data_IF_515827113792
#
_entry.id   IF_515827113792
#
_cell.length_a   1.000
_cell.length_b   1.000
_cell.length_c   1.000
_cell.angle_alpha   90.00
_cell.angle_beta   90.00
_cell.angle_gamma   90.00
#
_symmetry.space_group_name_H-M   'P 1'
#
loop_
_entity.id
_entity.type
_entity.pdbx_description
1 polymer ?
#
# COMPACT_ATOMS: atom_id res chain seq x y z
N UNK A 1 -35.06 5.24 47.24
CA UNK A 1 -33.86 4.87 47.62
C UNK A 1 -33.03 5.21 46.46
N UNK A 2 -33.79 4.45 45.29
CA UNK A 2 -32.69 3.79 43.75
C UNK A 2 -33.33 5.35 42.98
N UNK A 3 -34.41 6.08 43.55
CA UNK A 3 -34.72 7.61 42.12
C UNK A 3 -33.66 8.59 42.27
N UNK A 4 -32.73 8.55 43.42
CA UNK A 4 -31.45 9.71 43.21
C UNK A 4 -30.57 8.93 42.60
N UNK A 5 -30.55 7.52 41.90
CA UNK A 5 -29.65 7.18 41.40
C UNK A 5 -29.26 7.28 40.12
N UNK A 6 -31.20 7.80 39.82
CA UNK A 6 -31.24 7.38 38.51
C UNK A 6 -31.91 9.42 38.08
N UNK A 7 -30.83 10.62 39.08
CA UNK A 7 -31.15 11.70 38.74
C UNK A 7 -32.05 12.26 37.70
N UNK A 8 -33.02 12.83 37.08
CA UNK A 8 -33.81 13.31 36.15
C UNK A 8 -32.98 14.58 36.19
N UNK A 9 -31.98 14.93 35.49
CA UNK A 9 -31.82 16.16 35.05
C UNK A 9 -32.44 16.73 33.89
N UNK A 10 -33.63 17.20 34.14
CA UNK A 10 -33.82 17.72 33.07
C UNK A 10 -32.83 19.50 32.69
N UNK A 11 -31.69 19.05 32.07
CA UNK A 11 -31.00 19.58 31.68
C UNK A 11 -31.55 21.05 30.60
N UNK A 12 -31.68 21.73 31.48
CA UNK A 12 -32.53 23.40 30.27
C UNK A 12 -30.80 23.02 30.11
N UNK A 13 -30.34 22.75 29.04
CA UNK A 13 -29.12 23.06 28.51
C UNK A 13 -29.38 24.81 28.04
N UNK A 14 -27.76 25.63 28.12
CA UNK A 14 -27.00 26.40 27.36
C UNK A 14 -27.26 26.11 25.89
N UNK A 15 -27.63 26.40 25.10
CA UNK A 15 -26.98 26.06 23.31
C UNK A 15 -25.66 26.91 23.06
N UNK A 16 -24.90 26.09 24.26
CA UNK A 16 -23.29 25.68 24.07
C UNK A 16 -22.68 25.00 22.78
N UNK A 17 -23.05 25.21 21.45
CA UNK A 17 -21.75 24.76 20.58
C UNK A 17 -21.88 23.06 20.49
N UNK A 18 -22.74 22.35 21.06
CA UNK A 18 -22.41 21.06 21.10
C UNK A 18 -21.82 20.53 19.78
N UNK A 19 -22.50 20.70 18.62
CA UNK A 19 -22.27 20.53 17.69
C UNK A 19 -20.38 20.58 16.93
N UNK A 20 -20.33 21.65 17.64
CA UNK A 20 -18.92 22.26 17.34
C UNK A 20 -18.09 21.54 17.65
N UNK A 21 -17.97 21.17 18.96
CA UNK A 21 -17.29 20.62 19.98
C UNK A 21 -17.39 18.94 19.49
N UNK A 22 -18.66 18.34 19.08
CA UNK A 22 -18.56 17.33 18.07
C UNK A 22 -18.00 17.22 17.14
N UNK A 23 -17.71 18.09 16.26
CA UNK A 23 -17.07 18.25 15.06
C UNK A 23 -15.39 18.19 14.86
N UNK A 24 -15.12 19.43 16.52
CA UNK A 24 -13.60 19.24 16.63
C UNK A 24 -12.81 17.82 16.56
N UNK A 25 -13.74 16.77 17.83
CA UNK A 25 -13.66 15.89 18.50
C UNK A 25 -13.46 14.56 17.16
N UNK A 26 -14.29 14.73 16.43
CA UNK A 26 -14.15 13.56 15.10
C UNK A 26 -13.19 14.46 14.25
N UNK A 27 -12.85 15.46 14.27
CA UNK A 27 -11.63 15.85 13.04
C UNK A 27 -10.24 15.78 14.14
N UNK A 28 -10.02 15.81 15.15
CA UNK A 28 -8.96 15.12 16.24
C UNK A 28 -8.91 13.70 15.95
N UNK A 29 -9.88 12.72 16.09
CA UNK A 29 -9.63 11.24 16.40
C UNK A 29 -8.86 11.04 14.75
N UNK A 30 -10.00 11.56 13.48
CA UNK A 30 -9.58 11.36 12.19
C UNK A 30 -8.42 11.60 12.03
N UNK A 31 -7.08 12.92 12.77
CA UNK A 31 -5.81 13.31 12.44
C UNK A 31 -5.13 12.43 12.74
N UNK A 32 -5.84 11.95 14.32
CA UNK A 32 -4.79 10.71 14.61
C UNK A 32 -4.81 9.46 13.91
N UNK A 33 -5.80 8.96 14.03
CA UNK A 33 -5.93 7.75 12.87
C UNK A 33 -5.30 7.94 11.71
N UNK A 34 -5.58 9.11 10.86
CA UNK A 34 -4.57 9.19 9.90
C UNK A 34 -2.98 8.79 10.19
N UNK A 35 -2.72 9.62 11.15
CA UNK A 35 -1.03 9.78 11.66
C UNK A 35 -0.39 8.46 11.89
N UNK A 36 -1.20 7.44 13.04
CA UNK A 36 -0.85 6.12 13.08
C UNK A 36 -1.41 5.15 12.36
N UNK A 37 -2.12 5.67 10.95
CA UNK A 37 -2.46 4.64 9.57
C UNK A 37 -0.76 4.69 8.76
N UNK A 38 -0.31 6.05 8.68
CA UNK A 38 0.80 6.11 8.12
C UNK A 38 2.17 5.64 8.84
N UNK A 39 2.40 5.82 9.63
CA UNK A 39 3.64 4.88 11.02
C UNK A 39 3.42 3.38 10.37
N UNK A 40 2.55 3.11 10.16
CA UNK A 40 2.02 1.76 10.31
C UNK A 40 1.86 1.20 8.95
N UNK A 41 2.05 2.00 7.80
CA UNK A 41 2.37 1.60 6.92
C UNK A 41 3.95 1.77 6.15
N UNK A 42 4.65 2.73 7.26
CA UNK A 42 5.96 2.89 7.23
C UNK A 42 6.51 1.58 7.34
N UNK A 43 6.07 0.86 8.90
CA UNK A 43 6.92 0.21 9.23
C UNK A 43 6.14 -0.95 8.53
N UNK A 44 5.50 -1.49 7.78
CA UNK A 44 5.03 -2.55 7.57
C UNK A 44 5.97 -2.57 5.91
N UNK A 45 6.25 -1.19 5.14
CA UNK A 45 6.85 -1.44 4.20
C UNK A 45 8.26 -1.74 4.29
N UNK A 46 9.10 -1.00 5.67
CA UNK A 46 10.48 -1.41 6.36
C UNK A 46 10.82 -2.79 6.40
N UNK A 47 9.63 -3.56 6.92
CA UNK A 47 9.37 -4.88 7.45
C UNK A 47 9.79 -5.75 6.46
N UNK A 48 8.72 -5.69 5.55
CA UNK A 48 8.33 -6.56 3.90
C UNK A 48 10.36 -6.12 3.27
N UNK A 49 11.07 -4.76 3.28
CA UNK A 49 12.13 -4.95 2.97
C UNK A 49 13.11 -5.71 3.79
N UNK A 50 13.36 -5.69 5.02
CA UNK A 50 14.41 -6.19 5.78
C UNK A 50 14.07 -7.88 5.80
N UNK A 51 12.82 -7.98 5.25
CA UNK A 51 12.36 -9.78 5.45
C UNK A 51 13.24 -10.09 4.09
N UNK A 52 12.70 -9.32 2.48
CA UNK A 52 13.25 -10.22 1.27
C UNK A 52 15.20 -10.11 1.88
N UNK A 53 15.88 -9.15 2.28
CA UNK A 53 17.33 -8.85 2.33
C UNK A 53 17.40 -10.08 3.20
N UNK A 54 16.88 -10.42 4.46
CA UNK A 54 17.19 -11.71 4.91
C UNK A 54 17.03 -13.03 4.10
N UNK A 55 16.23 -13.16 3.32
CA UNK A 55 15.72 -14.49 2.41
C UNK A 55 16.58 -14.33 1.46
N UNK A 56 17.38 -13.53 1.06
CA UNK A 56 18.39 -13.31 0.14
C UNK A 56 19.71 -13.30 0.24
N UNK A 57 19.91 -13.51 1.78
CA UNK A 57 21.44 -13.64 1.90
C UNK A 57 21.22 -15.46 2.65
N UNK A 58 20.04 -15.61 2.78
CA UNK A 58 19.95 -17.30 2.71
C UNK A 58 20.11 -18.24 1.52
N UNK A 59 19.67 -17.33 0.56
CA UNK A 59 19.51 -17.68 -1.10
C UNK A 59 21.07 -17.99 -1.42
N UNK A 60 21.42 -16.79 -1.35
CA UNK A 60 23.01 -16.50 -1.87
C UNK A 60 24.06 -16.69 -1.56
N UNK A 61 24.10 -17.28 0.25
CA UNK A 61 25.01 -18.00 0.71
C UNK A 61 25.05 -19.66 0.09
N UNK A 62 23.86 -20.01 0.22
CA UNK A 62 23.70 -21.84 -0.50
C UNK A 62 23.35 -21.66 -1.97
N UNK A 63 23.09 -20.44 -2.58
CA UNK A 63 23.92 -20.72 -3.89
C UNK A 63 25.10 -20.39 -4.44
N UNK A 64 25.42 -19.79 -3.63
CA UNK A 64 27.08 -19.31 -3.39
C UNK A 64 27.95 -20.88 -4.08
N UNK A 65 27.39 -21.41 -2.36
CA UNK A 65 28.49 -22.69 -1.80
C UNK A 65 28.19 -23.65 -3.58
N UNK A 66 27.13 -23.81 -3.69
CA UNK A 66 26.38 -24.92 -4.67
C UNK A 66 26.94 -24.62 -5.71
N UNK A 67 27.16 -23.44 -5.85
CA UNK A 67 27.73 -22.69 -7.58
C UNK A 67 29.14 -23.25 -7.56
N UNK A 68 29.85 -23.38 -6.18
CA UNK A 68 31.04 -23.20 -5.97
C UNK A 68 31.82 -24.82 -6.33
N UNK A 69 30.83 -25.74 -5.58
CA UNK A 69 30.86 -27.15 -5.44
C UNK A 69 30.94 -27.31 -7.22
N UNK A 70 29.52 -27.04 -7.65
CA UNK A 70 29.47 -27.50 -9.18
C UNK A 70 30.88 -26.77 -9.93
N UNK A 71 31.06 -25.64 -9.64
CA UNK A 71 33.02 -25.92 -10.49
C UNK A 71 33.87 -26.14 -10.51
N UNK A 72 34.01 -26.72 -9.07
CA UNK A 72 35.01 -27.25 -8.42
C UNK A 72 34.88 -29.14 -9.35
N UNK A 73 33.71 -29.77 -9.31
CA UNK A 73 33.16 -30.79 -9.68
C UNK A 73 33.62 -30.78 -11.12
N UNK A 74 33.63 -29.73 -11.96
CA UNK A 74 33.85 -29.89 -13.39
C UNK A 74 35.12 -29.03 -13.81
N UNK A 75 35.57 -28.86 -12.86
CA UNK A 75 37.19 -28.64 -12.93
C UNK A 75 37.84 -29.87 -12.26
N UNK A 76 37.23 -30.79 -11.79
CA UNK A 76 37.98 -32.23 -11.30
C UNK A 76 37.88 -33.34 -12.34
N UNK A 77 36.54 -33.56 -12.83
CA UNK A 77 36.29 -34.11 -14.42
C UNK A 77 36.53 -33.86 -15.34
N UNK A 78 36.66 -32.61 -15.19
CA UNK A 78 37.24 -31.93 -17.12
C UNK A 78 35.81 -31.98 -17.81
N UNK A 79 34.69 -31.90 -17.07
CA UNK A 79 33.52 -31.77 -18.23
C UNK A 79 32.80 -30.48 -17.61
N UNK A 80 32.47 -29.67 -18.98
CA UNK A 80 31.75 -28.54 -18.97
C UNK A 80 30.00 -29.18 -18.28
N UNK A 81 29.53 -29.80 -18.61
CA UNK A 81 28.38 -30.23 -17.77
C UNK A 81 28.06 -30.59 -16.76
N UNK A 82 28.62 -30.24 -15.87
CA UNK A 82 28.90 -30.22 -14.05
C UNK A 82 28.71 -28.60 -13.85
N UNK A 83 29.09 -27.96 -15.06
CA UNK A 83 28.46 -26.46 -14.90
C UNK A 83 27.49 -25.72 -15.20
N UNK A 84 26.58 -26.48 -15.86
CA UNK A 84 25.08 -26.41 -16.47
C UNK A 84 24.00 -25.51 -15.15
N UNK A 85 24.44 -26.04 -14.00
CA UNK A 85 23.57 -25.77 -13.15
C UNK A 85 23.72 -23.88 -12.66
N UNK A 86 24.99 -24.03 -13.02
CA UNK A 86 25.55 -22.30 -12.57
C UNK A 86 24.47 -20.88 -13.32
N UNK A 87 24.28 -21.46 -14.43
CA UNK A 87 23.40 -20.51 -14.84
C UNK A 87 22.03 -20.86 -14.35
N UNK A 88 21.25 -21.02 -14.08
CA UNK A 88 20.16 -20.75 -14.06
C UNK A 88 20.12 -20.51 -12.21
N UNK A 89 20.96 -20.92 -11.36
CA UNK A 89 21.27 -20.39 -10.25
C UNK A 89 21.45 -19.28 -9.80
N UNK A 90 22.65 -18.60 -10.89
CA UNK A 90 23.34 -16.99 -10.89
C UNK A 90 22.17 -16.32 -11.80
N UNK A 91 21.40 -16.52 -12.66
CA UNK A 91 20.07 -15.88 -12.80
C UNK A 91 19.23 -15.88 -11.80
N UNK A 92 18.41 -16.80 -11.28
CA UNK A 92 17.93 -16.40 -9.89
C UNK A 92 18.47 -15.68 -8.84
N UNK A 93 19.88 -15.69 -8.59
CA UNK A 93 20.50 -14.97 -7.75
C UNK A 93 20.64 -13.64 -8.16
N UNK A 94 20.24 -12.80 -9.19
CA UNK A 94 20.24 -11.77 -9.81
C UNK A 94 18.85 -11.05 -9.94
N UNK A 95 17.98 -11.82 -10.11
CA UNK A 95 16.54 -11.50 -9.98
C UNK A 95 16.58 -11.04 -8.02
N UNK A 96 16.31 -12.06 -7.51
CA UNK A 96 16.38 -11.89 -6.13
C UNK A 96 17.51 -10.87 -5.37
N UNK A 97 18.61 -10.28 -5.93
CA UNK A 97 19.51 -9.36 -5.68
C UNK A 97 18.57 -8.19 -6.23
N UNK A 98 18.00 -7.95 -7.37
CA UNK A 98 17.43 -6.85 -8.35
C UNK A 98 16.28 -6.02 -7.54
N UNK A 99 15.15 -7.25 -6.65
CA UNK A 99 14.05 -7.64 -6.16
C UNK A 99 14.54 -6.88 -4.49
N UNK A 100 15.93 -7.56 -3.62
CA UNK A 100 15.76 -6.82 -2.81
C UNK A 100 16.85 -5.57 -2.32
N UNK A 101 17.50 -5.17 -3.39
CA UNK A 101 17.99 -4.09 -3.23
C UNK A 101 17.72 -3.17 -4.35
N UNK A 102 16.52 -3.42 -5.07
CA UNK A 102 16.25 -2.29 -6.11
C UNK A 102 15.66 -0.99 -5.90
N UNK A 103 15.78 0.09 -6.61
CA UNK A 103 15.33 1.27 -5.93
C UNK A 103 14.19 1.46 -6.27
N UNK A 104 13.30 1.20 -7.20
CA UNK A 104 11.68 1.21 -7.63
C UNK A 104 11.22 1.93 -6.77
N UNK A 105 11.31 2.22 -5.09
CA UNK A 105 10.15 2.69 -4.66
C UNK A 105 10.54 4.65 -4.53
N UNK A 106 12.29 4.62 -4.71
CA UNK A 106 12.95 6.17 -4.37
C UNK A 106 12.43 6.80 -5.76
N UNK A 107 12.22 5.49 -7.12
CA UNK A 107 11.94 6.19 -8.37
C UNK A 107 10.54 6.94 -8.41
N UNK A 108 9.67 5.74 -7.75
CA UNK A 108 8.10 6.34 -7.33
C UNK A 108 8.20 7.68 -6.66
N UNK A 109 8.73 8.01 -5.73
CA UNK A 109 8.46 8.91 -4.89
C UNK A 109 9.40 10.12 -5.15
N UNK A 110 10.26 10.13 -6.32
CA UNK A 110 11.11 11.34 -7.15
C UNK A 110 10.23 11.30 -8.14
N UNK A 111 9.77 10.44 -8.72
CA UNK A 111 8.75 10.74 -9.63
C UNK A 111 7.28 11.66 -9.48
N UNK A 112 6.70 11.27 -8.18
CA UNK A 112 5.47 11.85 -7.75
C UNK A 112 5.75 13.46 -7.48
N UNK A 113 7.17 13.54 -6.75
CA UNK A 113 7.16 14.86 -6.19
C UNK A 113 7.29 15.75 -7.81
N UNK A 114 8.29 15.06 -8.51
CA UNK A 114 8.68 15.68 -9.55
C UNK A 114 6.96 15.97 -10.53
N UNK A 115 6.29 15.50 -10.73
CA UNK A 115 4.71 15.85 -10.59
C UNK A 115 3.87 16.62 -9.98
N UNK A 116 4.15 16.21 -8.92
CA UNK A 116 3.48 17.77 -7.60
C UNK A 116 3.70 18.80 -8.19
N UNK A 117 5.07 19.00 -8.34
CA UNK A 117 5.92 20.71 -8.55
C UNK A 117 5.78 21.08 -10.21
N UNK A 118 5.25 20.20 -11.04
CA UNK A 118 4.90 20.40 -12.47
C UNK A 118 3.40 21.34 -12.64
N UNK A 119 3.65 22.67 -12.57
CA UNK A 119 2.25 22.86 -12.59
C UNK A 119 0.95 23.34 -14.02
N UNK A 120 2.12 22.39 -15.36
CA UNK A 120 1.09 22.19 -16.42
C UNK A 120 0.45 20.56 -15.37
N UNK A 121 1.07 19.70 -15.24
CA UNK A 121 0.65 18.29 -14.53
C UNK A 121 -1.19 18.91 -14.54
N UNK A 122 -2.22 18.42 -14.93
CA UNK A 122 -3.49 18.00 -14.55
C UNK A 122 -3.99 16.73 -13.64
N UNK A 123 -2.86 17.39 -12.48
CA UNK A 123 -3.41 16.07 -11.42
C UNK A 123 -4.93 16.63 -11.07
N UNK A 124 -5.62 15.57 -11.15
CA UNK A 124 -7.41 15.47 -10.23
C UNK A 124 -6.96 15.11 -8.53
N UNK A 125 -6.30 16.44 -8.15
CA UNK A 125 -5.87 16.47 -7.06
C UNK A 125 -6.95 16.53 -5.41
N UNK A 126 -8.16 16.87 -6.01
CA UNK A 126 -9.87 16.98 -5.74
C UNK A 126 -9.87 15.55 -4.95
N UNK A 127 -10.02 15.22 -4.18
CA UNK A 127 -10.36 13.61 -3.40
C UNK A 127 -12.11 14.05 -4.17
N UNK A 128 -12.74 12.73 -5.05
CA UNK A 128 -13.33 12.58 -5.10
C UNK A 128 -14.76 13.20 -3.97
N UNK A 129 -15.54 14.11 -4.60
CA UNK A 129 -16.57 14.62 -3.61
C UNK A 129 -17.32 13.37 -3.44
N UNK A 130 -18.31 13.79 -2.26
CA UNK A 130 -19.17 12.42 -2.45
C UNK A 130 -20.23 13.05 -3.44
N UNK A 131 -20.73 14.18 -3.29
CA UNK A 131 -21.33 14.99 -4.55
C UNK A 131 -21.06 14.45 -6.05
N UNK A 132 -19.89 14.09 -6.43
CA UNK A 132 -19.38 13.75 -7.40
C UNK A 132 -19.48 11.70 -7.55
N UNK A 133 -19.16 11.23 -6.48
CA UNK A 133 -19.95 10.00 -6.27
C UNK A 133 -21.39 9.75 -6.40
N UNK A 134 -22.16 10.44 -6.18
CA UNK A 134 -23.25 10.59 -6.11
C UNK A 134 -23.90 10.70 -7.72
N UNK A 135 -23.13 11.32 -8.38
CA UNK A 135 -23.55 11.92 -9.66
C UNK A 135 -23.02 10.88 -10.45
N UNK A 136 -22.02 10.07 -10.09
CA UNK A 136 -21.65 8.83 -11.05
C UNK A 136 -23.05 7.67 -10.74
N UNK A 137 -23.32 7.61 -9.66
CA UNK A 137 -24.31 6.43 -9.71
C UNK A 137 -25.64 6.75 -10.09
N UNK A 138 -25.72 7.99 -10.29
CA UNK A 138 -27.45 8.51 -10.89
C UNK A 138 -27.10 8.14 -12.09
N UNK A 139 -26.08 8.51 -12.98
CA UNK A 139 -25.59 8.19 -14.16
C UNK A 139 -25.86 6.71 -14.74
N UNK A 140 -24.68 5.85 -13.65
CA UNK A 140 -25.23 4.40 -13.86
C UNK A 140 -26.59 3.82 -13.65
N UNK A 141 -27.44 4.71 -12.48
CA UNK A 141 -28.67 4.67 -12.97
C UNK A 141 -29.66 4.43 -14.22
N UNK A 142 -29.42 5.52 -14.51
CA UNK A 142 -29.84 6.42 -15.83
C UNK A 142 -29.32 5.64 -16.87
N UNK A 143 -28.49 5.09 -17.05
CA UNK A 143 -27.69 4.17 -18.22
C UNK A 143 -28.50 2.73 -18.30
N UNK A 144 -28.41 2.57 -17.02
CA UNK A 144 -29.19 0.61 -16.85
C UNK A 144 -30.90 0.97 -16.99
N UNK A 145 -31.61 2.08 -16.68
CA UNK A 145 -32.84 2.14 -16.73
C UNK A 145 -32.87 2.38 -18.42
N UNK A 146 -32.47 2.97 -19.23
CA UNK A 146 -32.24 3.16 -20.86
C UNK A 146 -32.19 1.66 -21.54
N UNK A 147 -31.50 1.10 -20.78
CA UNK A 147 -30.83 -0.39 -21.38
C UNK A 147 -32.29 -0.99 -21.04
N UNK A 148 -32.86 -1.27 -20.06
CA UNK A 148 -34.37 -2.00 -19.63
C UNK A 148 -35.33 -1.45 -20.70
N UNK A 149 -35.32 -0.10 -21.24
CA UNK A 149 -36.06 0.17 -22.26
C UNK A 149 -36.04 -0.04 -23.59
N UNK A 150 -34.89 -0.30 -24.13
CA UNK A 150 -34.52 -0.64 -25.40
C UNK A 150 -34.75 -1.83 -25.47
N UNK A 151 -35.00 -2.71 -24.55
CA UNK A 151 -35.16 -4.22 -24.56
C UNK A 151 -36.21 -4.61 -24.08
N UNK A 152 -37.38 -3.52 -24.54
CA UNK A 152 -38.92 -3.69 -23.99
C UNK A 152 -39.72 -3.35 -25.36
N UNK A 153 -38.87 -2.69 -26.22
CA UNK A 153 -39.55 -2.21 -27.85
C UNK A 153 -38.72 -3.46 -28.68
#
# INVERSE_FOLDING_TARGET
MLEWLFGNSKDSSPHINTEEILKELEKTRTERALALHEAMVERKNAYKLAEAKERFNWIASTGLLTSILSVVASFHHKNLMYSLPVVPISLYLAHQAHYAFGNKLDVIKQLSDQIILDPNAKLSTLPISLREIEARVEREKDISILECVDYSN
#
